data_IF_808259830243
#
_entry.id   IF_808259830243
#
_cell.length_a   1.000
_cell.length_b   1.000
_cell.length_c   1.000
_cell.angle_alpha   90.00
_cell.angle_beta   90.00
_cell.angle_gamma   90.00
#
_symmetry.space_group_name_H-M   'P 1'
#
loop_
_entity.id
_entity.type
_entity.pdbx_description
1 polymer ?
#
# COMPACT_ATOMS: atom_id res chain seq x y z
N UNK A 1 -14.58 16.52 -1.42
CA UNK A 1 -14.56 15.10 -2.02
C UNK A 1 -13.84 15.41 -3.27
N UNK A 2 -12.50 14.94 -3.87
CA UNK A 2 -11.95 15.41 -4.77
C UNK A 2 -12.34 13.87 -5.74
N UNK A 3 -12.42 14.31 -6.74
CA UNK A 3 -12.28 12.99 -8.04
C UNK A 3 -11.22 12.93 -7.80
N UNK A 4 -10.94 11.40 -8.62
CA UNK A 4 -9.55 11.01 -9.32
C UNK A 4 -9.54 11.87 -10.85
N UNK A 5 -8.41 12.23 -10.50
CA UNK A 5 -8.11 13.04 -12.04
C UNK A 5 -7.64 12.09 -13.05
N UNK A 6 -8.45 12.37 -13.94
CA UNK A 6 -8.87 11.91 -14.97
C UNK A 6 -7.37 11.35 -15.89
N UNK A 7 -6.07 11.97 -16.11
CA UNK A 7 -4.74 11.50 -16.17
C UNK A 7 -4.23 10.38 -15.45
N UNK A 8 -4.64 10.52 -14.05
CA UNK A 8 -4.04 9.81 -12.96
C UNK A 8 -4.84 7.85 -13.79
N UNK A 9 -6.58 8.24 -13.78
CA UNK A 9 -6.54 6.68 -14.38
C UNK A 9 -5.69 6.38 -15.38
N UNK A 10 -5.58 7.14 -16.24
CA UNK A 10 -4.95 6.54 -17.71
C UNK A 10 -3.21 5.86 -17.35
N UNK A 11 -2.62 6.69 -16.68
CA UNK A 11 -1.47 6.02 -15.86
C UNK A 11 -2.10 4.63 -15.48
N UNK A 12 -2.84 4.66 -14.26
CA UNK A 12 -2.99 3.34 -13.85
C UNK A 12 -3.43 2.12 -14.91
N UNK A 13 -4.01 2.46 -16.35
CA UNK A 13 -4.85 1.63 -17.23
C UNK A 13 -3.40 1.41 -17.23
N UNK A 14 -2.47 2.16 -18.01
CA UNK A 14 -1.40 2.07 -18.93
C UNK A 14 -0.32 1.19 -18.09
N UNK A 15 0.08 1.30 -17.08
CA UNK A 15 1.08 0.44 -16.27
C UNK A 15 0.23 -0.67 -15.76
N UNK A 16 -1.25 -0.93 -15.03
CA UNK A 16 -1.61 -1.92 -14.44
C UNK A 16 -2.61 -2.84 -15.10
N UNK A 17 -3.12 -2.30 -15.80
CA UNK A 17 -4.27 -2.93 -17.07
C UNK A 17 -5.01 -2.86 -16.50
N UNK A 18 -5.42 -1.70 -15.50
CA UNK A 18 -6.67 -1.86 -14.58
C UNK A 18 -7.53 -0.59 -15.57
N UNK A 19 -8.97 -1.03 -16.05
CA UNK A 19 -9.52 0.09 -16.81
C UNK A 19 -10.59 0.40 -15.72
N UNK A 20 -11.04 1.39 -15.26
CA UNK A 20 -12.20 1.85 -14.14
C UNK A 20 -13.01 3.12 -15.21
N UNK A 21 -14.01 3.24 -14.91
CA UNK A 21 -14.70 4.28 -15.41
C UNK A 21 -15.54 5.12 -14.26
N UNK A 22 -15.66 4.57 -12.99
CA UNK A 22 -15.98 5.44 -12.22
C UNK A 22 -14.91 5.11 -11.10
N UNK A 23 -14.85 6.22 -9.84
CA UNK A 23 -13.52 6.22 -8.94
C UNK A 23 -14.32 6.96 -7.82
N UNK A 24 -14.42 6.44 -6.42
CA UNK A 24 -15.24 6.73 -5.16
C UNK A 24 -14.15 6.15 -4.25
N UNK A 25 -14.79 7.86 -3.55
CA UNK A 25 -13.19 8.02 -2.21
C UNK A 25 -13.58 7.30 -1.40
N UNK A 26 -12.49 6.85 -1.35
CA UNK A 26 -12.53 6.05 0.71
C UNK A 26 -12.18 6.38 1.62
N UNK A 27 -12.99 6.41 2.57
CA UNK A 27 -12.39 6.81 3.75
C UNK A 27 -11.58 6.13 4.97
N UNK A 28 -10.86 6.42 6.01
CA UNK A 28 -10.46 5.77 7.19
C UNK A 28 -9.06 6.03 7.40
N UNK A 29 -8.44 6.59 6.16
CA UNK A 29 -7.05 7.23 6.42
C UNK A 29 -6.83 8.64 7.04
N UNK A 30 -5.76 8.59 7.48
CA UNK A 30 -4.91 10.02 7.65
C UNK A 30 -3.89 10.49 6.59
N UNK A 31 -3.41 9.31 6.70
CA UNK A 31 -1.88 9.56 5.94
C UNK A 31 -2.03 9.26 4.25
N UNK A 32 -3.41 8.98 3.54
CA UNK A 32 -3.21 8.94 1.98
C UNK A 32 -4.66 9.31 2.28
N UNK A 33 -4.57 9.37 0.40
CA UNK A 33 -6.04 9.73 -0.03
C UNK A 33 -6.38 8.14 -0.84
N UNK A 34 -7.59 7.52 -0.59
CA UNK A 34 -8.01 6.52 -1.25
C UNK A 34 -8.56 6.63 -2.56
N UNK A 35 -8.57 6.11 -3.04
CA UNK A 35 -10.52 5.79 -4.55
C UNK A 35 -10.43 4.35 -4.57
N UNK A 36 -11.54 3.84 -4.36
CA UNK A 36 -11.87 2.40 -5.17
C UNK A 36 -11.89 2.73 -6.50
N UNK A 37 -11.76 1.79 -7.13
CA UNK A 37 -11.82 1.72 -8.82
C UNK A 37 -13.19 1.13 -8.69
N UNK A 38 -14.32 1.22 -9.83
CA UNK A 38 -15.34 0.00 -9.84
C UNK A 38 -14.54 -0.92 -11.73
N UNK A 39 -13.54 -0.93 -11.40
CA UNK A 39 -12.56 -2.13 -12.19
C UNK A 39 -13.29 -3.25 -12.13
N UNK A 40 -12.90 -4.28 -12.87
CA UNK A 40 -12.57 -5.95 -12.43
C UNK A 40 -11.63 -6.74 -12.69
N UNK A 41 -11.13 -7.07 -11.64
CA UNK A 41 -11.46 -7.05 -10.07
C UNK A 41 -11.18 -5.43 -9.71
N UNK A 42 -11.88 -5.48 -8.69
CA UNK A 42 -11.89 -4.04 -7.82
C UNK A 42 -10.72 -3.66 -7.67
N UNK A 43 -10.13 -2.38 -7.30
CA UNK A 43 -9.14 -1.93 -6.95
C UNK A 43 -9.30 -0.63 -6.36
N UNK A 44 -8.15 -0.47 -5.69
CA UNK A 44 -8.22 0.72 -4.92
C UNK A 44 -6.87 1.44 -4.98
N UNK A 45 -6.70 2.71 -5.37
CA UNK A 45 -5.66 3.68 -5.37
C UNK A 45 -5.46 4.38 -4.35
N UNK A 46 -4.07 3.94 -3.84
CA UNK A 46 -3.47 4.54 -2.72
C UNK A 46 -2.39 5.60 -3.11
N UNK A 47 -2.75 7.33 -2.65
CA UNK A 47 -1.82 8.51 -2.83
C UNK A 47 -1.07 8.62 -1.54
N UNK A 48 0.53 8.71 -1.68
CA UNK A 48 0.64 8.95 -0.16
C UNK A 48 0.60 10.57 -0.09
N UNK A 49 0.18 10.95 1.45
CA UNK A 49 -0.37 12.10 1.69
C UNK A 49 0.23 13.17 2.54
N UNK A 50 0.99 12.27 3.46
CA UNK A 50 1.83 12.86 4.44
C UNK A 50 2.36 14.35 4.62
N UNK A 51 1.85 15.68 4.03
CA UNK A 51 2.58 16.35 3.79
C UNK A 51 2.46 17.39 1.96
N UNK A 52 2.87 18.61 2.33
CA UNK A 52 2.95 19.35 0.86
C UNK A 52 4.73 18.39 0.03
N UNK A 53 4.27 17.94 -1.35
CA UNK A 53 5.33 17.09 -1.86
C UNK A 53 6.87 17.30 -1.42
N UNK A 54 7.15 18.43 -1.35
CA UNK A 54 8.11 18.69 -0.61
C UNK A 54 8.99 18.02 0.50
N UNK A 55 7.77 18.21 1.41
CA UNK A 55 7.69 17.53 2.62
C UNK A 55 8.05 16.12 2.72
N UNK A 56 7.15 15.40 1.98
CA UNK A 56 7.07 14.44 1.79
C UNK A 56 8.74 14.05 0.85
N UNK A 57 8.47 14.35 -0.07
CA UNK A 57 10.18 14.12 -0.70
C UNK A 57 11.46 13.98 0.64
N UNK A 58 10.96 15.14 1.43
CA UNK A 58 12.71 15.13 3.00
C UNK A 58 12.02 14.34 3.47
N UNK A 59 11.16 13.07 3.63
CA UNK A 59 11.00 12.16 4.42
C UNK A 59 11.47 10.86 3.91
N UNK A 60 12.35 10.23 4.87
CA UNK A 60 13.48 8.98 4.16
C UNK A 60 12.18 8.00 4.29
N UNK A 61 11.30 7.48 4.61
CA UNK A 61 9.78 6.77 4.81
C UNK A 61 8.83 6.60 3.33
N UNK A 62 8.99 7.64 2.95
CA UNK A 62 7.92 7.88 2.08
C UNK A 62 8.50 7.70 0.71
N UNK A 63 9.60 7.98 0.44
CA UNK A 63 10.60 7.78 -1.28
C UNK A 63 9.96 6.94 -1.89
N UNK A 64 9.84 6.70 -2.92
CA UNK A 64 9.45 5.66 -4.24
C UNK A 64 10.22 4.15 -3.62
N UNK A 65 11.98 4.13 -3.63
CA UNK A 65 12.60 2.96 -3.21
C UNK A 65 12.24 2.29 -1.58
N UNK A 66 11.73 2.72 -0.86
CA UNK A 66 11.32 2.43 0.36
C UNK A 66 9.93 2.27 0.79
N UNK A 67 9.02 2.99 -0.09
CA UNK A 67 7.50 2.12 -0.78
C UNK A 67 7.87 1.10 -1.26
N UNK A 68 8.71 0.84 -2.32
CA UNK A 68 9.24 -0.40 -3.35
C UNK A 68 9.60 -1.67 -2.52
N UNK A 69 10.62 -1.45 -1.72
CA UNK A 69 10.84 -2.19 -0.60
C UNK A 69 9.70 -2.58 0.53
N UNK A 70 9.20 -1.41 1.09
CA UNK A 70 7.88 -2.10 1.78
C UNK A 70 7.00 -3.24 0.60
N UNK A 71 6.47 -2.93 -0.14
CA UNK A 71 5.65 -3.57 -0.85
C UNK A 71 6.40 -5.17 -1.37
N UNK A 72 7.59 -5.21 -1.74
CA UNK A 72 8.03 -6.43 -2.29
C UNK A 72 7.97 -7.37 -0.72
N UNK A 73 8.17 -7.29 0.04
CA UNK A 73 8.30 -7.54 1.91
C UNK A 73 6.58 -7.66 1.78
N UNK A 74 5.69 -6.68 1.73
CA UNK A 74 4.42 -7.40 1.68
C UNK A 74 3.87 -8.25 0.65
N UNK A 75 4.55 -7.99 -0.49
CA UNK A 75 3.97 -9.29 -1.81
C UNK A 75 4.74 -10.55 -0.97
N UNK A 76 5.81 -10.89 -0.42
CA UNK A 76 6.31 -12.29 0.09
C UNK A 76 5.60 -13.08 1.24
N UNK A 77 4.87 -11.55 2.14
CA UNK A 77 3.70 -11.88 3.35
C UNK A 77 2.71 -12.84 2.38
N UNK A 78 1.99 -11.96 1.79
CA UNK A 78 0.51 -12.34 1.20
C UNK A 78 1.01 -13.97 0.74
N UNK A 79 2.12 -14.73 0.31
CA UNK A 79 2.39 -16.10 -0.32
C UNK A 79 1.93 -17.13 0.88
N UNK A 80 2.19 -16.39 2.18
CA UNK A 80 2.41 -16.81 3.79
C UNK A 80 1.05 -17.12 4.09
N UNK A 81 1.00 -15.70 4.26
CA UNK A 81 -0.02 -15.22 5.01
C UNK A 81 -1.27 -14.72 4.55
N UNK A 82 -2.29 -15.93 4.38
CA UNK A 82 -3.62 -15.45 3.25
C UNK A 82 -4.23 -14.19 3.83
N UNK A 83 -4.61 -13.50 4.92
CA UNK A 83 -4.75 -12.17 5.24
C UNK A 83 -4.32 -11.19 5.02
N UNK A 84 -2.85 -11.43 4.46
CA UNK A 84 -1.67 -10.17 4.42
C UNK A 84 -2.76 -10.18 2.48
N UNK A 85 -2.86 -8.73 1.84
CA UNK A 85 -2.65 -8.23 0.97
C UNK A 85 -1.72 -7.58 0.08
N UNK A 86 -1.11 -8.18 -0.97
CA UNK A 86 -0.01 -7.22 -1.77
C UNK A 86 -0.62 -6.33 -2.48
N UNK A 87 0.00 -5.65 -2.69
CA UNK A 87 -0.31 -4.30 -4.11
C UNK A 87 -0.47 -5.09 -5.25
N UNK A 88 -0.60 -4.36 -6.48
CA UNK A 88 -0.79 -4.79 -7.99
C UNK A 88 0.92 -4.31 -8.24
N UNK A 89 1.34 -5.72 -9.33
CA UNK A 89 2.99 -5.28 -9.61
C UNK A 89 2.51 -4.89 -11.42
N UNK A 90 3.09 -3.42 -11.30
CA UNK A 90 2.76 -3.32 -13.12
C UNK A 90 3.66 -3.88 -13.90
N UNK A 91 3.60 -4.01 -15.23
CA UNK A 91 4.39 -4.27 -16.54
C UNK A 91 6.17 -4.18 -16.47
N UNK A 92 6.57 -3.15 -15.43
CA UNK A 92 7.70 -2.91 -15.02
C UNK A 92 8.15 -3.67 -14.13
N UNK A 93 7.24 -4.30 -13.24
CA UNK A 93 7.75 -5.16 -12.35
C UNK A 93 7.82 -4.31 -10.87
N UNK A 94 7.20 -2.97 -11.22
CA UNK A 94 7.38 -1.91 -9.92
C UNK A 94 5.85 -1.69 -9.27
N UNK A 95 5.66 -1.85 -7.95
CA UNK A 95 4.36 -1.56 -6.83
C UNK A 95 3.82 -0.46 -7.23
N UNK A 96 4.56 0.69 -7.57
CA UNK A 96 4.55 2.06 -7.15
C UNK A 96 5.39 3.25 -8.15
N UNK A 97 4.46 4.19 -8.20
CA UNK A 97 5.33 5.08 -9.23
C UNK A 97 4.99 6.49 -8.51
N UNK A 98 5.67 7.53 -9.11
CA UNK A 98 5.82 9.16 -8.32
C UNK A 98 4.43 9.49 -9.54
N UNK A 99 3.36 10.11 -8.93
CA UNK A 99 2.51 11.37 -10.00
C UNK A 99 2.66 12.54 -8.93
N UNK A 100 2.89 13.29 -9.66
CA UNK A 100 3.28 14.80 -9.23
C UNK A 100 4.23 14.97 -7.94
N UNK A 101 4.93 14.24 -7.63
CA UNK A 101 6.10 14.34 -6.77
C UNK A 101 5.29 13.25 -5.40
N UNK A 102 4.57 12.27 -5.83
CA UNK A 102 4.06 11.44 -4.55
C UNK A 102 3.90 10.15 -4.90
N UNK A 103 4.34 9.14 -3.91
CA UNK A 103 3.85 7.69 -4.59
C UNK A 103 2.32 7.48 -4.59
N UNK A 104 2.30 6.91 -5.56
CA UNK A 104 0.95 6.00 -6.00
C UNK A 104 1.13 4.26 -5.36
N UNK A 105 0.42 3.90 -5.07
CA UNK A 105 0.08 2.61 -5.72
C UNK A 105 -1.09 1.99 -5.76
N UNK A 106 -1.63 0.34 -5.98
CA UNK A 106 -2.76 0.15 -6.30
C UNK A 106 -2.77 -1.58 -5.70
N UNK A 107 -3.79 -1.46 -5.23
CA UNK A 107 -4.10 -2.15 -4.03
C UNK A 107 -5.58 -3.47 -4.55
N UNK A 108 -5.31 -5.06 -4.49
CA UNK A 108 -6.96 -5.23 -4.95
C UNK A 108 -7.67 -4.72 -3.64
N UNK A 109 -9.25 -4.41 -3.83
CA UNK A 109 -10.11 -4.09 -3.13
C UNK A 109 -10.47 -5.22 -1.95
N UNK A 110 -10.46 -5.58 -0.97
CA UNK A 110 -10.78 -6.40 -0.05
C UNK A 110 -12.18 -5.47 0.88
N UNK A 111 -13.53 -6.35 0.98
CA UNK A 111 -14.52 -5.79 1.33
C UNK A 111 -14.19 -6.43 3.11
N UNK A 112 -14.20 -5.45 3.58
CA UNK A 112 -14.17 -5.80 5.19
C UNK A 112 -14.79 -4.24 5.95
N UNK A 113 -15.18 -4.46 7.34
CA UNK A 113 -14.66 -2.96 8.54
C UNK A 113 -13.60 -3.15 9.22
N UNK A 114 -13.32 -1.57 9.49
CA UNK A 114 -11.97 -1.23 10.36
C UNK A 114 -12.62 -1.79 11.57
N UNK A 115 -11.27 -2.60 12.14
CA UNK A 115 -11.26 -3.17 13.83
C UNK A 115 -11.69 -1.92 14.59
N UNK A 116 -12.76 -2.56 15.51
CA UNK A 116 -13.11 -1.75 16.72
C UNK A 116 -12.47 -2.07 17.86
N UNK A 117 -11.23 -0.82 17.66
CA UNK A 117 -10.54 -0.69 19.26
C UNK A 117 -11.37 -1.26 20.22
N UNK A 118 -12.31 -1.28 20.74
CA UNK A 118 -13.33 -1.33 21.96
C UNK A 118 -13.95 -2.67 21.61
N UNK A 119 -13.41 -3.47 20.57
CA UNK A 119 -13.69 -4.59 20.32
C UNK A 119 -12.78 -5.75 21.30
N UNK A 120 -12.78 -6.56 22.43
CA UNK A 120 -11.70 -7.11 23.20
C UNK A 120 -11.70 -8.64 21.91
N UNK A 121 -11.98 -8.98 21.24
CA UNK A 121 -12.45 -10.02 20.35
C UNK A 121 -11.89 -10.19 18.98
N UNK A 122 -11.80 -8.47 18.70
CA UNK A 122 -11.33 -8.21 17.52
C UNK A 122 -9.61 -7.73 17.74
N UNK A 123 -9.50 -7.17 19.00
CA UNK A 123 -7.89 -6.72 19.29
C UNK A 123 -7.46 -8.25 19.24
N UNK A 124 -7.98 -9.22 19.38
CA UNK A 124 -7.20 -10.34 19.89
C UNK A 124 -6.83 -11.20 18.82
N UNK A 125 -7.57 -11.01 17.39
CA UNK A 125 -7.94 -12.07 16.36
C UNK A 125 -6.78 -11.14 15.53
N UNK A 126 -7.08 -9.63 15.55
CA UNK A 126 -5.88 -8.85 15.43
C UNK A 126 -4.19 -9.09 15.83
N UNK A 127 -3.79 -9.24 16.90
CA UNK A 127 -2.63 -9.92 17.85
C UNK A 127 -2.27 -10.93 17.52
N UNK A 128 -2.99 -12.33 16.89
CA UNK A 128 -3.11 -13.76 16.53
C UNK A 128 -2.81 -13.01 15.12
N UNK A 129 -2.84 -12.22 14.63
CA UNK A 129 -2.81 -12.48 12.96
C UNK A 129 -1.16 -11.94 12.67
N UNK A 130 -0.83 -11.02 13.60
CA UNK A 130 0.10 -10.00 13.52
C UNK A 130 1.47 -11.11 14.23
N UNK A 131 1.28 -11.48 15.51
CA UNK A 131 2.11 -13.09 15.47
C UNK A 131 2.68 -14.06 14.70
N UNK A 132 1.41 -14.17 13.85
CA UNK A 132 1.35 -14.90 12.77
C UNK A 132 2.65 -14.42 11.61
N UNK A 133 2.73 -12.87 11.11
CA UNK A 133 3.13 -11.89 10.53
C UNK A 133 4.83 -12.20 11.01
N UNK A 134 5.27 -12.00 12.60
CA UNK A 134 6.50 -12.13 13.35
C UNK A 134 6.97 -13.27 12.93
N UNK A 135 6.35 -14.62 13.35
CA UNK A 135 6.93 -15.68 13.02
C UNK A 135 7.23 -16.11 11.64
N UNK A 136 6.70 -15.72 10.24
CA UNK A 136 6.59 -15.94 9.12
C UNK A 136 8.23 -15.63 8.75
N UNK A 137 8.49 -13.93 9.79
CA UNK A 137 9.84 -13.37 9.59
C UNK A 137 10.74 -14.27 10.09
N UNK A 138 10.69 -15.31 11.26
CA UNK A 138 11.44 -15.89 11.96
C UNK A 138 12.45 -14.67 12.86
N UNK A 139 11.69 -13.84 13.19
CA UNK A 139 12.30 -12.62 14.23
C UNK A 139 13.01 -11.50 14.05
N UNK A 140 13.29 -11.94 12.27
CA UNK A 140 14.77 -11.21 11.42
C UNK A 140 13.85 -9.70 11.26
N UNK A 141 12.64 -9.37 11.97
CA UNK A 141 12.18 -7.75 11.17
C UNK A 141 13.98 -6.90 11.61
N UNK A 142 14.56 -6.98 12.12
CA UNK A 142 15.87 -6.56 12.23
C UNK A 142 16.66 -6.75 11.36
N UNK A 143 16.99 -7.86 10.35
CA UNK A 143 17.46 -8.08 9.18
C UNK A 143 16.85 -7.21 8.04
N UNK A 144 15.40 -7.09 7.86
CA UNK A 144 14.61 -6.53 7.01
C UNK A 144 14.88 -4.75 7.16
N UNK A 145 14.93 -4.14 8.34
CA UNK A 145 15.38 -2.69 9.14
C UNK A 145 17.38 -2.72 8.32
N UNK A 146 17.55 -3.67 8.76
CA UNK A 146 19.29 -3.74 9.37
C UNK A 146 20.10 -4.14 7.78
N UNK A 147 19.77 -4.30 7.12
CA UNK A 147 19.96 -4.32 5.29
C UNK A 147 19.96 -3.27 4.75
N UNK A 148 19.31 -1.87 5.23
CA UNK A 148 19.43 -0.48 5.12
C UNK A 148 20.09 0.32 5.62
N UNK A 149 20.83 0.00 6.61
CA UNK A 149 22.05 0.82 6.94
C UNK A 149 23.09 0.14 6.86
N UNK A 150 23.65 -1.14 5.96
CA UNK A 150 24.73 -1.31 5.45
C UNK A 150 24.41 -1.00 3.81
N UNK A 151 23.48 -0.55 3.28
CA UNK A 151 23.90 -0.39 1.91
C UNK A 151 24.37 1.17 1.59
N UNK A 152 24.23 1.97 2.23
CA UNK A 152 24.41 3.24 2.26
C UNK A 152 25.81 3.94 2.12
N UNK A 153 26.94 3.33 1.45
CA UNK A 153 28.42 3.57 1.31
C UNK A 153 28.46 3.83 -0.25
#
# INVERSE_FOLDING_TARGET
>A
MQAVPGVLLAEVRDRYGVVAEHAEPVGGGTASKLWRLDSNPPVVIRLSQSGPAERIANRSDYRLPEQQWSYSVAAEFAGKVPEVIAPLVASDGEAAFVWHGRPITVWPFVMGASLDRRNSVELRRAAHLLARCCAETGGSWLLLIGTRLNGAR
#
